data_IF_995081055457
#
_entry.id   IF_995081055457
#
_cell.length_a   1.000
_cell.length_b   1.000
_cell.length_c   1.000
_cell.angle_alpha   90.00
_cell.angle_beta   90.00
_cell.angle_gamma   90.00
#
_symmetry.space_group_name_H-M   'P 1'
#
loop_
_entity.id
_entity.type
_entity.pdbx_description
1 polymer ?
#
# COMPACT_ATOMS: atom_id res chain seq x y z
N UNK A 1 -10.47 8.94 16.35
CA UNK A 1 -9.64 8.92 15.36
C UNK A 1 -9.49 7.80 14.17
N UNK A 2 -9.75 7.77 13.33
CA UNK A 2 -9.25 6.52 12.42
C UNK A 2 -9.01 6.82 11.06
N UNK A 3 -7.98 6.62 10.85
CA UNK A 3 -7.15 6.31 10.24
C UNK A 3 -7.62 5.13 9.09
N UNK A 4 -8.27 4.13 10.06
CA UNK A 4 -8.84 2.98 8.72
C UNK A 4 -9.86 3.86 8.44
N UNK A 5 -10.78 4.32 8.47
CA UNK A 5 -12.08 5.22 8.37
C UNK A 5 -11.49 6.07 7.23
N UNK A 6 -10.63 6.78 7.36
CA UNK A 6 -10.12 7.88 6.20
C UNK A 6 -9.51 6.87 5.16
N UNK A 7 -8.77 5.57 5.22
CA UNK A 7 -8.54 5.24 4.25
C UNK A 7 -9.39 4.39 3.62
N UNK A 8 -10.46 3.96 4.00
CA UNK A 8 -11.40 3.71 3.50
C UNK A 8 -12.45 4.60 2.44
N UNK A 9 -12.16 5.75 2.60
CA UNK A 9 -12.70 6.65 1.42
C UNK A 9 -11.71 7.05 0.59
N UNK A 10 -10.60 6.58 0.61
CA UNK A 10 -9.35 7.12 -0.27
C UNK A 10 -9.37 5.90 -1.34
N UNK A 11 -9.30 6.27 -2.70
CA UNK A 11 -9.09 5.94 -4.05
C UNK A 11 -7.28 5.33 -4.31
N UNK A 12 -6.59 6.30 -3.93
CA UNK A 12 -5.79 5.95 -4.15
C UNK A 12 -4.71 7.16 -2.92
N UNK A 13 -3.44 6.18 -2.17
CA UNK A 13 -2.52 6.74 -1.24
C UNK A 13 -1.31 7.12 -1.96
N UNK A 14 -0.62 7.89 -1.25
CA UNK A 14 1.10 7.91 -1.80
C UNK A 14 1.81 8.00 -0.40
N UNK A 15 2.48 6.91 -0.33
CA UNK A 15 3.33 6.78 1.43
C UNK A 15 4.63 6.57 0.49
N UNK A 16 5.54 6.55 2.12
CA UNK A 16 6.61 5.82 2.70
C UNK A 16 6.20 4.10 2.22
N UNK A 17 6.64 3.34 1.33
CA UNK A 17 7.17 1.85 1.74
C UNK A 17 7.52 1.62 3.64
N UNK A 18 7.31 2.10 4.21
CA UNK A 18 6.85 1.30 5.88
C UNK A 18 5.90 0.34 5.59
N UNK A 19 6.27 -0.91 6.18
CA UNK A 19 5.86 -2.23 6.68
C UNK A 19 4.76 -2.30 6.88
N UNK A 20 4.38 -1.48 7.87
CA UNK A 20 3.31 -1.36 8.75
C UNK A 20 1.66 -0.59 8.43
N UNK A 21 2.17 0.70 7.27
CA UNK A 21 1.31 1.36 6.50
C UNK A 21 0.61 0.92 5.28
N UNK A 22 1.48 -0.03 4.75
CA UNK A 22 1.73 -0.71 3.47
C UNK A 22 0.79 -1.76 3.62
N UNK A 23 0.92 -2.63 4.63
CA UNK A 23 0.17 -3.73 5.08
C UNK A 23 -0.98 -3.28 5.38
N UNK A 24 -1.56 -2.22 5.96
CA UNK A 24 -2.80 -1.98 6.56
C UNK A 24 -3.33 -1.30 4.91
N UNK A 25 -2.76 -0.63 4.45
CA UNK A 25 -3.18 -0.42 2.94
C UNK A 25 -3.81 -1.18 1.98
N UNK A 26 -2.76 -3.03 1.88
CA UNK A 26 -3.01 -3.78 1.13
C UNK A 26 -4.34 -4.45 1.41
N UNK A 27 -4.24 -4.36 3.35
CA UNK A 27 -5.26 -5.04 3.79
C UNK A 27 -6.91 -4.58 3.83
N UNK A 28 -6.94 -2.89 3.60
CA UNK A 28 -8.21 -1.79 2.85
C UNK A 28 -8.31 -1.77 1.31
N UNK A 29 -7.43 -2.38 0.38
CA UNK A 29 -7.73 -2.74 -1.10
C UNK A 29 -7.52 -1.59 -1.60
N UNK A 30 -6.73 -0.75 -0.95
CA UNK A 30 -6.33 0.76 -1.37
C UNK A 30 -5.18 0.91 -2.20
N UNK A 31 -4.97 0.69 -3.61
CA UNK A 31 -3.85 1.11 -4.27
C UNK A 31 -3.00 2.59 -3.89
N UNK A 32 -1.85 2.27 -3.83
CA UNK A 32 -0.84 3.11 -3.19
C UNK A 32 0.54 3.43 -4.25
N UNK A 33 0.93 4.42 -4.22
CA UNK A 33 2.14 4.92 -4.47
C UNK A 33 3.34 4.84 -3.43
N UNK A 34 4.28 4.15 -3.41
CA UNK A 34 5.07 4.03 -2.54
C UNK A 34 6.30 4.74 -3.01
N UNK A 35 6.88 6.16 -1.90
CA UNK A 35 8.09 6.93 -2.33
C UNK A 35 9.01 6.14 -1.10
N UNK A 36 9.76 5.16 -1.29
CA UNK A 36 11.14 4.73 -0.62
C UNK A 36 11.83 5.87 -0.03
N UNK A 37 11.71 5.76 1.38
CA UNK A 37 12.93 7.17 1.91
C UNK A 37 14.29 7.00 1.96
N UNK A 38 15.03 7.46 0.99
CA UNK A 38 16.21 7.23 0.24
C UNK A 38 17.34 7.35 1.72
N UNK A 39 17.06 7.73 2.66
CA UNK A 39 17.77 8.05 3.81
C UNK A 39 18.09 6.69 4.40
N UNK A 40 17.10 5.73 4.24
CA UNK A 40 17.04 4.85 5.31
C UNK A 40 17.88 4.15 6.02
N UNK A 41 18.25 3.24 7.18
CA UNK A 41 19.77 3.09 7.70
C UNK A 41 19.51 1.71 6.88
N UNK A 42 18.76 1.23 6.23
CA UNK A 42 18.59 -0.48 5.84
C UNK A 42 17.84 0.07 4.43
N UNK A 43 18.05 -0.54 3.75
CA UNK A 43 17.02 -1.06 2.43
C UNK A 43 15.73 -1.59 1.94
N UNK A 44 15.06 -1.93 3.55
CA UNK A 44 13.99 -2.49 3.53
C UNK A 44 13.09 -1.76 2.72
N UNK A 45 12.87 -0.46 3.04
CA UNK A 45 11.82 0.69 2.03
C UNK A 45 12.04 0.08 0.66
N UNK A 46 13.49 0.22 -0.07
CA UNK A 46 13.27 -0.27 -1.32
C UNK A 46 13.09 -1.45 -1.78
N UNK A 47 13.89 -2.53 -0.94
CA UNK A 47 12.70 -3.97 -1.13
C UNK A 47 10.97 -4.29 -1.29
N UNK A 48 11.03 -3.65 -0.31
CA UNK A 48 9.48 -3.50 -0.12
C UNK A 48 8.41 -3.15 -1.16
N UNK A 49 9.01 -1.63 -1.71
CA UNK A 49 8.82 -1.01 -2.61
C UNK A 49 8.87 -1.94 -3.97
N UNK A 50 9.58 -2.90 -4.32
CA UNK A 50 10.53 -3.21 -5.23
C UNK A 50 9.05 -4.89 -5.36
N UNK A 51 9.18 -5.59 -4.34
CA UNK A 51 8.19 -6.51 -4.01
C UNK A 51 6.82 -5.73 -3.80
N UNK A 52 6.11 -5.17 -3.98
CA UNK A 52 4.77 -4.95 -3.46
C UNK A 52 4.49 -4.41 -5.40
N UNK A 53 5.21 -3.55 -6.36
CA UNK A 53 5.10 -3.64 -7.57
C UNK A 53 5.13 -4.67 -8.20
N UNK A 54 5.97 -5.44 -8.30
CA UNK A 54 6.25 -6.73 -8.49
C UNK A 54 5.23 -7.53 -8.51
N UNK A 55 4.08 -7.52 -7.66
CA UNK A 55 2.85 -8.27 -7.17
C UNK A 55 1.96 -7.59 -7.60
N UNK A 56 2.29 -6.11 -7.95
CA UNK A 56 0.93 -5.26 -8.68
C UNK A 56 0.25 -4.54 -7.40
N UNK A 57 0.21 -4.61 -5.94
CA UNK A 57 -0.35 -3.87 -5.60
C UNK A 57 -0.31 -2.17 -5.69
N UNK A 58 1.12 -2.06 -5.83
CA UNK A 58 1.03 -0.67 -5.89
C UNK A 58 2.65 -0.67 -6.93
N UNK A 59 2.88 1.27 -7.20
CA UNK A 59 3.45 1.57 -8.02
C UNK A 59 4.39 2.23 -7.20
N UNK A 60 5.92 2.66 -7.74
CA UNK A 60 6.63 2.98 -6.64
C UNK A 60 7.73 4.05 -7.69
N UNK A 61 8.14 5.17 -6.90
CA UNK A 61 8.65 6.29 -7.45
C UNK A 61 9.55 6.99 -6.43
N UNK A 62 11.06 6.99 -7.01
CA UNK A 62 11.71 7.32 -6.47
C UNK A 62 12.01 8.79 -5.80
N UNK A 63 12.25 9.01 -4.81
CA UNK A 63 11.91 10.78 -4.17
C UNK A 63 12.74 11.59 -5.21
N UNK A 64 13.96 11.80 -5.95
CA UNK A 64 14.31 11.66 -6.63
C UNK A 64 14.03 12.55 -8.19
N UNK A 65 13.00 11.62 -8.13
CA UNK A 65 12.08 11.53 -9.43
C UNK A 65 10.50 12.19 -8.94
N UNK A 66 10.37 12.74 -8.27
CA UNK A 66 8.78 12.84 -7.73
C UNK A 66 8.42 14.41 -8.55
N UNK A 67 9.45 15.02 -8.18
CA UNK A 67 8.67 16.21 -9.07
C UNK A 67 8.43 15.98 -10.87
N UNK A 68 9.33 15.26 -11.38
CA UNK A 68 8.83 14.69 -12.70
C UNK A 68 7.73 13.77 -13.20
N UNK A 69 7.56 12.99 -12.24
CA UNK A 69 6.64 11.60 -12.44
C UNK A 69 5.55 11.86 -11.70
N UNK A 70 5.46 12.24 -10.60
CA UNK A 70 4.55 11.74 -9.63
C UNK A 70 3.32 12.40 -10.21
N UNK A 71 3.27 13.52 -10.45
CA UNK A 71 2.51 13.91 -11.06
C UNK A 71 1.92 13.36 -12.51
N UNK A 72 2.03 13.25 -13.44
CA UNK A 72 1.91 12.73 -14.52
C UNK A 72 1.18 11.19 -13.96
N UNK A 73 2.02 10.23 -13.10
CA UNK A 73 1.42 9.19 -12.61
C UNK A 73 0.25 9.20 -12.08
N UNK A 74 -0.20 9.91 -11.36
CA UNK A 74 -1.51 10.43 -10.74
C UNK A 74 -2.49 11.04 -11.39
N UNK A 75 -2.35 11.23 -12.40
CA UNK A 75 -3.19 11.95 -13.62
C UNK A 75 -3.49 11.08 -14.39
N UNK A 76 -2.39 9.75 -14.88
CA UNK A 76 -2.78 8.54 -15.16
C UNK A 76 -3.71 7.56 -14.63
N UNK A 77 -4.17 7.71 -13.92
CA UNK A 77 -4.81 6.68 -12.65
C UNK A 77 -6.06 7.73 -12.56
N UNK A 78 -6.98 8.56 -12.98
CA UNK A 78 -7.37 9.38 -13.21
C UNK A 78 -8.21 9.73 -14.78
N UNK A 79 -7.42 9.46 -15.67
CA UNK A 79 -7.89 9.13 -16.83
C UNK A 79 -7.86 7.85 -17.25
N UNK A 80 -7.36 6.71 -16.26
CA UNK A 80 -8.08 4.96 -16.42
C UNK A 80 -7.89 4.55 -15.23
N UNK A 81 -9.49 4.48 -14.66
CA UNK A 81 -9.12 3.99 -13.53
C UNK A 81 -9.34 2.58 -13.34
N UNK A 82 -9.41 2.13 -14.61
CA UNK A 82 -9.34 0.65 -14.71
C UNK A 82 -7.91 0.05 -14.35
N UNK A 83 -7.21 1.22 -14.14
CA UNK A 83 -5.66 1.03 -13.34
C UNK A 83 -5.80 0.46 -11.63
N UNK A 84 -6.50 1.59 -11.43
CA UNK A 84 -7.04 1.49 -10.09
C UNK A 84 -7.71 -0.49 -9.41
N UNK A 85 -8.42 -0.58 -10.24
CA UNK A 85 -9.15 -2.02 -10.28
C UNK A 85 -8.64 -2.71 -10.36
N UNK A 86 -7.39 -2.77 -11.30
CA UNK A 86 -6.72 -4.06 -11.52
C UNK A 86 -5.82 -5.06 -10.29
N UNK A 87 -5.20 -3.22 -9.54
CA UNK A 87 -4.20 -3.32 -8.54
C UNK A 87 -5.58 -3.88 -7.29
N UNK A 88 -6.14 -3.30 -7.13
CA UNK A 88 -7.11 -3.80 -6.02
C UNK A 88 -7.41 -5.50 -6.17
N UNK A 89 -7.67 -5.69 -7.35
CA UNK A 89 -7.74 -7.27 -7.59
C UNK A 89 -6.31 -7.90 -7.22
N UNK A 90 -5.28 -7.29 -7.52
CA UNK A 90 -4.08 -7.81 -6.91
C UNK A 90 -3.59 -7.95 -5.61
N UNK A 91 -4.58 -6.89 -5.30
CA UNK A 91 -4.33 -6.74 -3.35
C UNK A 91 -5.66 -7.65 -2.95
N UNK A 92 -6.28 -8.44 -3.39
CA UNK A 92 -7.38 -9.00 -2.90
C UNK A 92 -6.87 -10.21 -2.40
N UNK A 93 -6.06 -10.60 -3.71
CA UNK A 93 -5.16 -11.95 -3.53
C UNK A 93 -3.94 -12.17 -2.67
N UNK A 94 -3.46 -10.82 -2.02
CA UNK A 94 -2.42 -10.62 -1.19
C UNK A 94 -2.24 -12.38 0.00
N UNK A 95 -1.53 -12.95 -0.42
CA UNK A 95 -0.99 -13.93 0.47
C UNK A 95 -0.90 -14.28 1.85
N UNK A 96 -0.72 -12.38 2.37
CA UNK A 96 -0.52 -13.08 3.89
C UNK A 96 -2.39 -12.45 4.92
N UNK A 97 -3.01 -11.87 4.06
CA UNK A 97 -4.49 -10.96 4.16
C UNK A 97 -5.02 -12.08 5.11
N UNK A 98 -4.81 -13.32 4.68
CA UNK A 98 -5.47 -14.85 5.70
C UNK A 98 -4.93 -14.40 7.20
N UNK A 99 -3.61 -14.23 7.29
CA UNK A 99 -2.77 -14.95 8.50
C UNK A 99 -2.65 -13.73 9.20
N UNK A 100 -2.92 -12.12 8.14
CA UNK A 100 -2.91 -10.92 9.11
C UNK A 100 -4.43 -11.27 10.03
N UNK A 101 -5.76 -11.49 9.43
CA UNK A 101 -7.07 -11.36 9.56
C UNK A 101 -7.41 -12.63 11.07
N UNK A 102 -6.50 -13.84 10.56
CA UNK A 102 -6.00 -14.88 11.62
C UNK A 102 -5.46 -14.54 13.15
N UNK A 103 -4.43 -13.60 12.63
CA UNK A 103 -3.92 -12.65 13.90
C UNK A 103 -4.62 -12.03 15.44
N UNK A 104 -5.75 -11.17 14.07
CA UNK A 104 -6.49 -10.28 14.39
C UNK A 104 -7.39 -10.83 15.31
N UNK A 105 -7.99 -12.24 15.25
CA UNK A 105 -8.70 -13.09 15.21
C UNK A 105 -8.57 -13.93 17.31
N UNK A 106 -7.31 -14.19 16.86
CA UNK A 106 -6.59 -14.77 18.25
C UNK A 106 -6.09 -13.42 19.35
N UNK A 107 -5.79 -12.32 18.95
CA UNK A 107 -5.99 -11.08 19.83
C UNK A 107 -7.01 -10.86 20.37
N UNK A 108 -8.43 -10.84 19.45
CA UNK A 108 -9.55 -11.02 20.37
C UNK A 108 -10.25 -11.62 21.03
N UNK A 109 -9.99 -12.80 20.81
CA UNK A 109 -10.24 -14.13 21.97
C UNK A 109 -9.30 -13.86 22.72
N UNK A 110 -8.20 -13.33 23.09
CA UNK A 110 -7.31 -12.95 24.14
C UNK A 110 -7.83 -12.40 24.93
N UNK A 111 -8.50 -10.85 24.11
CA UNK A 111 -8.96 -10.10 25.29
C UNK A 111 -10.34 -10.23 25.67
N UNK A 112 -11.35 -11.34 25.34
CA UNK A 112 -12.43 -11.56 25.96
C UNK A 112 -12.38 -12.73 27.00
N UNK A 113 -10.83 -13.28 27.28
CA UNK A 113 -10.63 -14.08 28.34
C UNK A 113 -10.00 -12.81 29.78
#
# INVERSE_FOLDING_TARGET
NNILEYFSKTELAITRSGSSVTAELINCNIPFICIPYPHASDSHQDKNATYFEKKGYSLSVEEVEVEERLFPLIESFYKNKNLLDIMIEKQKKYSDKEVYLKINRVIENLKNE
#
